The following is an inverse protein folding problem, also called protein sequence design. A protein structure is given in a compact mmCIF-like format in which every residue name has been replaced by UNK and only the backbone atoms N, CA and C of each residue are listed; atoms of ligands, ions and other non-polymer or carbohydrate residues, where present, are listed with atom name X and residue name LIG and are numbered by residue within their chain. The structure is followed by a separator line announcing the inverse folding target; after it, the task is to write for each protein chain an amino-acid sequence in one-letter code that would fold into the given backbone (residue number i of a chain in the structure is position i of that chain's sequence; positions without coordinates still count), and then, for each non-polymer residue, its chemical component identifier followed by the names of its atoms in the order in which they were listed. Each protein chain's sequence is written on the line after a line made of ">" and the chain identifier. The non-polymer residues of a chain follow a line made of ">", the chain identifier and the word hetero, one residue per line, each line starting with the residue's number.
data_IF_589264236650
#
_entry.id   IF_589264236650
#
_cell.length_a   1.000
_cell.length_b   1.000
_cell.length_c   1.000
_cell.angle_alpha   90.00
_cell.angle_beta   90.00
_cell.angle_gamma   90.00
#
_symmetry.space_group_name_H-M   'P 1'
#
loop_
_entity.id
_entity.type
_entity.pdbx_description
1 polymer ?
#
# COMPACT_ATOMS: atom_id res chain seq x y z
N UNK A 1 19.57 11.23 -9.49
CA UNK A 1 18.34 10.29 -9.56
C UNK A 1 18.07 9.47 -8.53
N UNK A 2 17.09 9.26 -7.55
CA UNK A 2 16.73 8.26 -5.91
C UNK A 2 17.00 7.22 -6.86
N UNK A 3 17.32 5.78 -6.52
CA UNK A 3 16.92 4.53 -6.71
C UNK A 3 16.31 3.86 -5.78
N UNK A 4 15.48 2.60 -5.98
CA UNK A 4 14.76 1.97 -4.87
C UNK A 4 16.11 1.20 -3.93
N UNK A 5 17.52 1.18 -4.75
CA UNK A 5 18.19 0.35 -3.80
C UNK A 5 18.95 1.96 -2.17
N UNK A 6 18.79 3.02 -2.98
CA UNK A 6 18.77 3.84 -2.01
C UNK A 6 17.74 3.75 -0.91
N UNK A 7 16.88 3.55 -1.35
CA UNK A 7 15.17 3.70 -0.32
C UNK A 7 15.32 2.48 0.82
N UNK A 8 16.21 1.18 0.11
CA UNK A 8 16.19 -0.08 0.72
C UNK A 8 17.29 0.45 1.94
N UNK A 9 18.50 1.13 1.64
CA UNK A 9 19.57 1.51 2.45
C UNK A 9 19.12 2.32 3.22
N UNK A 10 17.86 3.14 2.77
CA UNK A 10 17.62 4.33 4.17
C UNK A 10 16.67 3.90 5.04
N UNK A 11 16.34 2.69 4.77
CA UNK A 11 15.24 2.14 5.32
C UNK A 11 15.75 1.06 6.50
N UNK A 12 17.08 0.37 6.00
CA UNK A 12 17.79 -0.26 6.82
C UNK A 12 18.46 0.91 8.09
N UNK A 13 19.15 1.91 7.34
CA UNK A 13 19.87 2.37 8.41
C UNK A 13 18.87 2.93 9.51
N UNK A 14 17.48 3.85 9.13
CA UNK A 14 17.05 4.53 9.74
C UNK A 14 16.28 3.41 10.69
N UNK A 15 15.96 1.97 10.26
CA UNK A 15 15.20 1.03 11.17
C UNK A 15 13.85 1.49 10.70
N UNK A 16 14.09 1.56 9.59
CA UNK A 16 12.05 1.92 8.94
C UNK A 16 11.88 0.28 8.70
N UNK A 17 10.72 -0.25 8.53
CA UNK A 17 10.10 -1.54 8.25
C UNK A 17 9.46 -0.70 6.92
N UNK A 18 10.25 -2.09 5.99
CA UNK A 18 9.71 -1.98 4.62
C UNK A 18 9.13 -3.07 3.97
N UNK A 19 8.41 -3.20 3.18
CA UNK A 19 7.89 -5.03 2.66
C UNK A 19 9.35 -5.56 2.45
N UNK A 20 9.38 -6.76 2.80
CA UNK A 20 10.63 -7.60 2.09
C UNK A 20 9.83 -7.72 0.79
N UNK A 21 11.49 -8.25 0.19
CA UNK A 21 11.52 -8.11 -1.04
C UNK A 21 10.50 -9.68 -1.69
N UNK A 22 10.21 -10.73 -1.29
CA UNK A 22 9.61 -11.76 -1.56
C UNK A 22 8.01 -11.20 -1.91
N UNK A 23 7.33 -10.38 -0.31
CA UNK A 23 6.33 -9.72 -0.27
C UNK A 23 5.87 -8.63 -1.81
N UNK A 24 6.61 -8.23 -1.98
CA UNK A 24 6.66 -6.96 -2.55
C UNK A 24 6.21 -7.31 -4.06
N UNK A 25 7.29 -8.38 -4.57
CA UNK A 25 7.32 -9.36 -5.61
C UNK A 25 6.11 -10.05 -6.03
N UNK A 26 5.29 -10.43 -4.99
CA UNK A 26 4.58 -11.17 -4.75
C UNK A 26 2.88 -9.99 -5.29
N UNK A 27 3.12 -8.67 -4.75
CA UNK A 27 2.15 -7.93 -4.73
C UNK A 27 2.27 -7.17 -6.11
N UNK A 28 3.32 -6.81 -6.99
CA UNK A 28 3.25 -6.60 -8.03
C UNK A 28 2.85 -7.15 -9.21
N UNK A 29 3.20 -8.96 -9.06
CA UNK A 29 2.37 -9.85 -9.77
C UNK A 29 1.43 -10.11 -9.84
N UNK A 30 0.49 -9.87 -8.63
CA UNK A 30 -0.34 -10.37 -8.69
C UNK A 30 -1.52 -9.41 -9.24
N UNK A 31 -1.05 -7.73 -8.92
CA UNK A 31 -1.54 -6.38 -9.72
C UNK A 31 -1.05 -6.76 -11.00
N UNK A 32 0.03 -7.01 -11.44
CA UNK A 32 0.06 -7.28 -13.38
C UNK A 32 -0.95 -8.38 -13.70
N UNK A 33 -1.17 -9.45 -12.71
CA UNK A 33 -1.47 -10.85 -13.56
C UNK A 33 -3.47 -10.33 -13.74
N UNK A 34 -3.36 -9.52 -12.73
CA UNK A 34 -4.94 -9.16 -12.29
C UNK A 34 -5.69 -7.94 -13.56
N UNK A 35 -4.41 -7.33 -13.83
CA UNK A 35 -4.66 -6.19 -15.09
C UNK A 35 -5.00 -5.14 -13.81
N UNK A 36 -4.59 -5.19 -12.82
CA UNK A 36 -5.11 -4.06 -11.58
C UNK A 36 -4.84 -2.57 -12.10
N UNK A 37 -6.04 -1.69 -11.86
CA UNK A 37 -5.86 -0.40 -12.41
C UNK A 37 -6.20 0.74 -11.18
N UNK A 38 -6.47 0.10 -10.07
CA UNK A 38 -6.37 1.32 -8.58
C UNK A 38 -5.67 0.34 -7.68
N UNK A 39 -5.25 0.72 -6.31
CA UNK A 39 -4.77 -0.21 -5.32
C UNK A 39 -5.07 1.04 -4.29
N UNK A 40 -5.65 0.69 -2.73
CA UNK A 40 -5.59 1.45 -1.74
C UNK A 40 -4.64 0.75 -0.96
N UNK A 41 -3.21 1.57 -0.48
CA UNK A 41 -2.48 1.12 0.71
C UNK A 41 -2.58 1.89 2.19
N UNK A 42 -3.05 1.08 2.93
CA UNK A 42 -2.47 1.66 4.54
C UNK A 42 -1.66 1.20 4.95
N UNK A 43 -1.00 2.48 5.51
CA UNK A 43 0.54 2.66 5.61
C UNK A 43 1.57 2.92 4.58
N UNK A 44 2.08 4.59 4.13
CA UNK A 44 2.89 4.37 3.30
C UNK A 44 4.32 4.31 3.41
N UNK A 45 4.80 4.66 5.02
CA UNK A 45 5.78 4.36 5.72
C UNK A 45 6.83 5.54 4.47
N UNK A 46 7.70 5.40 4.42
CA UNK A 46 8.45 5.83 3.28
C UNK A 46 8.24 6.48 1.52
N UNK A 47 6.93 5.12 1.48
CA UNK A 47 6.44 5.19 0.19
C UNK A 47 7.24 4.73 -1.02
N UNK A 48 7.70 3.61 -0.08
CA UNK A 48 8.55 2.39 -1.03
C UNK A 48 7.77 1.18 -1.51
N UNK A 49 6.85 0.85 -1.02
CA UNK A 49 5.45 -0.05 -1.71
C UNK A 49 4.88 0.49 -2.89
N UNK A 50 4.29 1.91 -2.77
CA UNK A 50 3.91 2.59 -3.34
C UNK A 50 3.83 2.70 -4.63
N UNK A 51 5.82 3.04 -4.60
CA UNK A 51 6.56 3.54 -5.55
C UNK A 51 6.81 2.68 -6.29
N UNK A 52 6.82 1.29 -5.57
CA UNK A 52 7.28 -0.20 -6.24
C UNK A 52 6.21 -0.67 -7.29
N UNK A 53 5.24 -0.63 -6.69
CA UNK A 53 3.41 -0.89 -7.34
C UNK A 53 3.30 0.25 -8.36
N UNK A 54 3.82 1.21 -8.39
CA UNK A 54 3.75 2.11 -9.22
C UNK A 54 4.30 2.48 -10.31
N UNK A 55 5.36 2.06 -10.26
CA UNK A 55 6.77 1.57 -11.15
C UNK A 55 6.26 1.19 -11.94
N UNK A 56 6.52 -0.43 -11.03
CA UNK A 56 6.20 -1.95 -12.17
C UNK A 56 4.50 -2.23 -12.33
N UNK A 57 3.96 -1.45 -12.23
CA UNK A 57 2.04 -1.95 -12.86
C UNK A 57 2.12 -0.91 -13.26
N UNK A 58 1.92 -0.83 -15.32
CA UNK A 58 1.86 0.35 -16.09
C UNK A 58 0.19 0.30 -15.55
N UNK A 59 0.02 1.82 -15.54
CA UNK A 59 -1.27 2.59 -15.60
C UNK A 59 -2.20 2.03 -13.93
N UNK A 60 -1.43 1.79 -13.39
CA UNK A 60 -2.19 1.57 -11.76
C UNK A 60 -1.91 2.44 -10.95
N UNK A 61 -2.92 3.10 -10.34
CA UNK A 61 -2.82 4.35 -9.46
C UNK A 61 -3.16 4.12 -8.16
N UNK A 62 -2.14 4.40 -7.26
CA UNK A 62 -2.05 3.81 -5.81
C UNK A 62 -2.50 5.02 -4.96
N UNK A 63 -3.60 4.88 -4.09
CA UNK A 63 -4.23 5.90 -3.01
C UNK A 63 -3.38 5.09 -1.56
N UNK A 64 -2.73 6.24 -1.15
CA UNK A 64 -2.10 5.63 0.17
C UNK A 64 -2.47 6.57 1.50
N UNK A 65 -2.65 5.86 2.47
CA UNK A 65 -2.68 6.66 3.70
C UNK A 65 -1.29 6.36 4.72
N UNK A 66 -1.05 7.77 5.63
CA UNK A 66 -0.17 7.39 6.13
C UNK A 66 -0.24 8.87 7.56
N UNK A 67 -0.58 7.79 8.73
CA UNK A 67 -0.91 8.90 9.71
C UNK A 67 0.63 9.55 10.36
N UNK A 68 1.82 9.08 10.22
CA UNK A 68 2.91 9.59 10.72
C UNK A 68 3.08 10.52 9.92
N UNK A 69 3.95 11.80 10.53
CA UNK A 69 3.96 13.09 9.89
C UNK A 69 5.51 13.22 9.55
N UNK A 70 6.50 12.72 9.81
CA UNK A 70 7.74 12.46 9.78
C UNK A 70 7.90 11.49 8.25
N UNK A 71 6.78 10.32 8.32
CA UNK A 71 7.07 9.42 6.84
C UNK A 71 6.24 9.89 6.19
N UNK A 72 4.92 10.55 6.41
CA UNK A 72 4.29 11.11 5.23
C UNK A 72 4.85 12.13 4.23
N UNK A 73 5.97 12.82 4.96
CA UNK A 73 6.88 14.10 4.90
C UNK A 73 7.93 13.23 3.56
N UNK A 74 8.87 12.30 3.93
CA UNK A 74 9.04 11.22 3.23
C UNK A 74 8.90 10.74 2.27
N UNK A 75 7.53 10.34 2.56
CA UNK A 75 6.86 9.56 1.07
C UNK A 75 6.53 10.76 -0.17
N UNK A 76 6.23 11.69 0.92
CA UNK A 76 5.86 13.06 -0.88
C UNK A 76 7.61 13.59 -0.89
N UNK A 77 8.26 13.71 -0.66
CA UNK A 77 9.78 13.53 -1.08
C UNK A 77 10.23 12.67 -2.23
N UNK A 78 10.18 11.38 -1.43
CA UNK A 78 10.22 9.86 -2.28
C UNK A 78 9.22 9.94 -3.56
N UNK A 79 8.22 10.54 -3.35
CA UNK A 79 7.23 10.33 -4.81
C UNK A 79 7.49 11.04 -5.64
N UNK A 80 7.66 12.45 -5.03
CA UNK A 80 8.45 13.44 -5.87
C UNK A 80 9.67 13.34 -6.82
N UNK A 81 10.88 12.71 -6.04
CA UNK A 81 11.92 12.30 -6.66
C UNK A 81 11.42 11.12 -7.73
N UNK A 82 10.95 10.32 -7.63
CA UNK A 82 10.53 9.28 -8.63
C UNK A 82 9.95 9.73 -9.61
N UNK A 83 8.79 11.16 -9.19
CA UNK A 83 8.26 11.39 -10.55
C UNK A 83 7.17 10.95 -10.83
N UNK A 84 6.55 10.07 -9.57
CA UNK A 84 4.93 9.18 -9.36
C UNK A 84 4.29 10.40 -8.60
N UNK A 85 4.24 11.40 -8.82
CA UNK A 85 3.06 12.35 -8.48
C UNK A 85 1.89 12.08 -9.25
N UNK A 86 1.95 12.16 -10.21
CA UNK A 86 0.46 11.76 -11.05
C UNK A 86 0.07 10.02 -10.73
N UNK A 87 0.65 9.29 -10.63
CA UNK A 87 0.32 7.83 -10.08
C UNK A 87 -0.24 7.61 -8.63
N UNK A 88 0.51 8.57 -7.72
CA UNK A 88 0.41 8.18 -6.59
C UNK A 88 -0.30 9.23 -5.96
N UNK A 89 -1.56 9.19 -4.96
CA UNK A 89 -2.31 10.41 -3.90
C UNK A 89 -2.06 9.38 -2.49
N UNK A 90 -1.07 10.31 -1.96
CA UNK A 90 -1.03 10.14 -0.21
C UNK A 90 -2.10 10.62 0.35
N UNK A 91 -2.54 10.54 1.53
CA UNK A 91 -3.39 11.60 2.60
C UNK A 91 -2.56 11.25 4.31
N UNK A 92 -2.01 12.74 4.24
CA UNK A 92 -1.63 12.61 5.49
C UNK A 92 -3.14 12.36 6.83
N UNK A 93 -3.08 11.20 7.06
CA UNK A 93 -4.08 10.75 8.06
C UNK A 93 -4.18 10.12 9.01
N UNK A 94 -4.96 9.75 9.76
CA UNK A 94 -5.34 8.29 10.45
C UNK A 94 -6.35 7.55 10.16
N UNK A 95 -5.96 6.33 9.38
CA UNK A 95 -6.81 5.59 8.60
C UNK A 95 -7.84 5.44 8.95
N UNK A 96 -7.76 5.17 10.41
CA UNK A 96 -9.16 4.69 11.32
C UNK A 96 -10.17 5.93 11.40
N UNK A 97 -9.84 7.50 11.26
CA UNK A 97 -10.40 8.26 11.30
C UNK A 97 -10.41 9.01 10.39
N UNK A 98 -10.17 8.64 9.46
CA UNK A 98 -10.04 9.39 7.97
C UNK A 98 -11.72 9.26 7.48
N UNK A 99 -12.03 10.35 6.51
CA UNK A 99 -13.66 10.69 5.81
C UNK A 99 -13.07 10.24 4.52
N UNK A 100 -13.46 8.31 4.70
CA UNK A 100 -13.55 7.51 3.29
C UNK A 100 -14.13 8.06 2.53
N UNK A 101 -14.99 8.98 2.44
CA UNK A 101 -15.75 9.08 1.04
C UNK A 101 -14.76 10.22 -0.07
N UNK A 102 -13.93 10.80 0.43
CA UNK A 102 -12.81 11.08 -0.02
C UNK A 102 -12.12 10.62 -1.30
N UNK A 103 -11.69 9.06 -0.91
CA UNK A 103 -11.50 8.47 -1.89
C UNK A 103 -11.86 8.19 -3.36
N UNK A 104 -11.47 8.84 -4.30
CA UNK A 104 -11.52 8.98 -5.84
C UNK A 104 -11.67 7.99 -6.39
N UNK A 105 -10.53 7.16 -5.83
CA UNK A 105 -10.51 6.14 -7.14
C UNK A 105 -10.78 4.80 -6.47
N UNK A 106 -11.88 4.52 -5.80
CA UNK A 106 -12.29 3.77 -5.38
C UNK A 106 -13.64 3.10 -6.55
N UNK A 107 -13.95 2.09 -6.64
CA UNK A 107 -13.84 0.83 -5.88
C UNK A 107 -12.37 0.60 -6.19
N UNK A 108 -11.29 -0.54 -5.76
CA UNK A 108 -10.21 -0.90 -5.87
C UNK A 108 -10.17 -1.87 -6.30
N UNK A 109 -8.96 -2.09 -6.77
CA UNK A 109 -8.76 -3.94 -7.35
C UNK A 109 -8.15 -4.39 -5.99
N UNK A 110 -7.14 -4.04 -5.53
CA UNK A 110 -6.27 -4.50 -4.25
C UNK A 110 -6.68 -3.42 -2.99
N UNK A 111 -6.75 -3.69 -1.81
CA UNK A 111 -6.55 -3.00 -0.60
C UNK A 111 -5.25 -3.65 -0.16
N UNK A 112 -4.50 -3.04 0.32
CA UNK A 112 -3.07 -3.72 0.71
C UNK A 112 -3.02 -2.68 2.25
N UNK A 113 -3.01 -3.82 3.34
CA UNK A 113 -2.19 -3.11 4.86
C UNK A 113 -1.66 -3.70 5.17
N UNK A 114 -0.53 -2.38 5.45
CA UNK A 114 0.63 -2.41 5.88
C UNK A 114 -0.06 -2.18 7.45
N UNK A 115 -0.27 -2.61 8.61
CA UNK A 115 -0.27 -2.29 10.22
C UNK A 115 -0.02 -3.50 11.18
N UNK A 116 0.48 -3.19 12.25
CA UNK A 116 0.41 -4.18 13.16
C UNK A 116 -1.02 -4.83 13.48
N UNK A 117 -0.48 -6.22 13.62
CA UNK A 117 -1.45 -7.30 13.61
C UNK A 117 -2.80 -7.09 14.28
N UNK A 118 -2.88 -6.40 15.82
CA UNK A 118 -3.64 -5.63 16.58
C UNK A 118 -4.97 -4.72 15.97
N UNK A 119 -4.44 -4.17 14.55
CA UNK A 119 -5.31 -3.23 14.08
C UNK A 119 -5.70 -3.50 12.47
N UNK A 120 -4.80 -4.65 12.11
CA UNK A 120 -5.30 -5.04 10.85
C UNK A 120 -6.78 -5.25 10.73
N UNK A 121 -7.59 -5.90 11.21
CA UNK A 121 -9.16 -6.34 11.18
C UNK A 121 -9.89 -4.72 11.36
N UNK A 122 -9.10 -3.91 12.07
CA UNK A 122 -10.35 -2.82 12.14
C UNK A 122 -10.41 -1.79 10.27
N UNK A 123 -8.46 -1.97 10.17
CA UNK A 123 -8.67 -1.25 8.69
C UNK A 123 -9.20 -2.20 7.63
N UNK A 124 -9.28 -3.10 7.83
CA UNK A 124 -10.14 -4.46 6.89
C UNK A 124 -11.34 -4.22 7.02
N UNK A 125 -12.23 -3.94 7.75
CA UNK A 125 -13.95 -3.60 8.11
C UNK A 125 -14.14 -2.42 7.62
N UNK A 126 -13.25 -1.57 7.80
CA UNK A 126 -13.45 -0.04 6.89
C UNK A 126 -13.55 -0.07 5.18
N UNK A 127 -12.42 -0.51 4.99
CA UNK A 127 -11.85 -0.53 3.52
C UNK A 127 -12.66 -1.43 2.92
N UNK A 128 -12.89 -2.75 3.01
CA UNK A 128 -13.28 -3.38 2.03
C UNK A 128 -14.52 -3.12 1.69
N UNK A 129 -15.60 -2.18 2.00
CA UNK A 129 -16.46 -1.59 0.99
C UNK A 129 -15.83 -1.24 -0.23
N UNK A 130 -14.99 -0.86 -0.30
CA UNK A 130 -14.36 0.45 -1.14
C UNK A 130 -14.03 -0.51 -2.25
N UNK A 131 -13.54 -2.10 -1.94
CA UNK A 131 -12.85 -2.96 -2.81
C UNK A 131 -14.20 -3.74 -4.12
N UNK A 132 -13.41 -3.27 -5.03
CA UNK A 132 -13.91 -4.21 -6.68
C UNK A 132 -14.30 -5.89 -5.74
N UNK A 133 -15.61 -6.39 -6.48
CA UNK A 133 -16.12 -7.88 -5.80
C UNK A 133 -15.04 -8.33 -6.14
N UNK A 134 -14.08 -8.33 -7.51
CA UNK A 134 -12.98 -9.42 -7.49
C UNK A 134 -12.30 -9.14 -7.16
N UNK A 135 -11.61 -8.11 -6.26
CA UNK A 135 -10.65 -7.41 -5.22
C UNK A 135 -10.22 -8.33 -4.88
N UNK A 136 -8.55 -8.21 -4.27
CA UNK A 136 -8.08 -9.09 -3.42
C UNK A 136 -7.24 -8.09 -2.36
N UNK A 137 -7.08 -8.83 -1.23
CA UNK A 137 -6.76 -8.01 0.13
C UNK A 137 -5.47 -8.66 0.24
N UNK A 138 -4.19 -8.13 0.84
CA UNK A 138 -3.42 -7.99 0.68
C UNK A 138 -2.76 -7.54 2.35
N UNK A 139 -2.46 -8.39 3.45
CA UNK A 139 -2.17 -7.89 4.65
C UNK A 139 -0.25 -8.53 4.67
N UNK A 140 0.66 -7.45 5.14
CA UNK A 140 2.09 -7.82 5.27
C UNK A 140 2.21 -7.39 6.95
N UNK A 141 2.26 -8.18 7.56
CA UNK A 141 2.42 -8.35 8.70
C UNK A 141 3.84 -8.59 9.49
N UNK A 142 4.09 -7.62 9.96
CA UNK A 142 5.66 -7.60 10.41
C UNK A 142 5.73 -8.13 11.69
N UNK A 143 4.51 -8.38 12.46
CA UNK A 143 4.77 -9.77 13.52
C UNK A 143 5.47 -11.03 12.87
N UNK A 144 5.33 -11.30 11.85
CA UNK A 144 5.39 -12.78 10.83
C UNK A 144 6.02 -12.96 10.25
N UNK A 145 7.04 -11.98 9.89
CA UNK A 145 8.24 -11.73 8.87
C UNK A 145 7.83 -12.01 7.82
N UNK A 146 6.74 -11.27 6.94
CA UNK A 146 6.42 -11.43 5.66
C UNK A 146 5.31 -12.10 5.09
N UNK A 147 4.48 -13.02 6.29
CA UNK A 147 3.57 -13.67 6.09
C UNK A 147 2.41 -12.57 5.62
N UNK A 148 1.88 -13.08 4.31
CA UNK A 148 0.91 -12.50 3.39
C UNK A 148 0.06 -13.34 3.33
N UNK A 149 -1.68 -12.65 3.71
CA UNK A 149 -3.05 -13.28 3.49
C UNK A 149 -3.36 -12.89 2.04
N UNK A 150 -3.90 -13.75 1.36
CA UNK A 150 -4.62 -13.47 0.36
C UNK A 150 -6.21 -13.96 0.42
N UNK A 151 -7.25 -12.54 0.39
CA UNK A 151 -8.57 -12.69 0.77
C UNK A 151 -9.29 -12.58 -0.50
N UNK A 152 -9.91 -13.39 -0.92
CA UNK A 152 -10.97 -12.91 -1.67
C UNK A 152 -11.96 -12.38 -1.57
N UNK A 153 -13.02 -11.16 -1.63
CA UNK A 153 -13.70 -10.53 -1.53
C UNK A 153 -15.21 -11.48 -2.21
N UNK A 154 -16.20 -11.59 -1.34
CA UNK A 154 -17.76 -12.10 -2.29
C UNK A 154 -17.65 -13.51 -2.00
N UNK A 155 -16.61 -14.91 -1.31
CA UNK A 155 -16.60 -15.59 -1.08
C UNK A 155 -16.42 -16.32 0.16
N UNK A 156 -17.16 -17.24 0.36
CA UNK A 156 -16.91 -18.04 2.04
C UNK A 156 -15.44 -18.50 1.76
N UNK A 157 -14.52 -17.73 2.05
CA UNK A 157 -12.82 -18.14 2.37
C UNK A 157 -13.09 -18.19 3.70
N UNK A 158 -12.20 -18.89 4.45
CA UNK A 158 -11.84 -19.08 5.73
C UNK A 158 -10.27 -19.78 5.59
#
# INVERSE_FOLDING_TARGET
>A
MKSFYELEEYALVKDVPIMQKEGIEYLIDELNKRNAESALEIGSAIGYSSLMMATHVKGLHVDTIERDDIRYQEAVVNIHDFNQEDNITIYHEDALEFDDTLLKHAPYDCLFIDAAKAQYQRFFEKYVPYLKEDGFVLVDNLDFHGMIFDIQIGRAHV
#
